data_IF_687853799509
#
_entry.id   IF_687853799509
#
_cell.length_a   1.000
_cell.length_b   1.000
_cell.length_c   1.000
_cell.angle_alpha   90.00
_cell.angle_beta   90.00
_cell.angle_gamma   90.00
#
_symmetry.space_group_name_H-M   'P 1'
#
loop_
_entity.id
_entity.type
_entity.pdbx_description
1 polymer ?
#
# COMPACT_ATOMS: atom_id res chain seq x y z
N UNK A 1 -21.98 67.23 -29.67
CA UNK A 1 -23.34 66.29 -29.09
C UNK A 1 -23.22 65.40 -28.35
N UNK A 2 -23.45 65.35 -26.86
CA UNK A 2 -23.17 64.03 -25.96
C UNK A 2 -21.76 63.19 -25.64
N UNK A 3 -21.10 63.25 -24.87
CA UNK A 3 -21.26 62.80 -23.09
C UNK A 3 -21.02 61.07 -23.44
N UNK A 4 -20.34 60.37 -22.82
CA UNK A 4 -20.20 60.13 -20.81
C UNK A 4 -19.15 59.71 -21.31
N UNK A 5 -17.59 59.57 -20.05
CA UNK A 5 -16.64 58.83 -19.25
C UNK A 5 -17.14 56.90 -19.30
N UNK A 6 -15.90 56.29 -19.21
CA UNK A 6 -16.09 55.38 -18.07
C UNK A 6 -14.90 55.39 -18.00
N UNK A 7 -14.68 55.08 -16.06
CA UNK A 7 -13.82 55.18 -15.53
C UNK A 7 -13.40 53.59 -15.42
N UNK A 8 -12.15 53.05 -15.01
CA UNK A 8 -11.35 52.20 -14.22
C UNK A 8 -11.81 51.94 -12.83
N UNK A 9 -12.46 50.94 -12.68
CA UNK A 9 -12.40 50.81 -11.06
C UNK A 9 -12.79 49.22 -10.95
N UNK A 10 -11.55 48.50 -10.62
CA UNK A 10 -11.30 47.44 -10.49
C UNK A 10 -11.32 47.14 -8.47
N UNK A 11 -12.71 46.23 -7.96
CA UNK A 11 -13.04 45.81 -6.91
C UNK A 11 -13.59 44.39 -7.48
N UNK A 12 -13.10 43.62 -6.94
CA UNK A 12 -12.85 42.01 -6.37
C UNK A 12 -14.68 41.30 -6.31
N UNK A 13 -15.09 40.52 -6.86
CA UNK A 13 -16.32 39.81 -6.56
C UNK A 13 -16.01 38.69 -6.64
N UNK A 14 -15.95 37.83 -5.41
CA UNK A 14 -15.67 36.53 -5.24
C UNK A 14 -16.80 35.29 -6.44
N UNK A 15 -16.29 34.76 -6.69
CA UNK A 15 -17.09 32.99 -7.14
C UNK A 15 -17.57 32.61 -6.59
N UNK A 16 -19.19 32.55 -6.52
CA UNK A 16 -20.21 31.57 -5.51
C UNK A 16 -20.04 29.93 -6.52
N UNK A 17 -19.62 29.12 -5.51
CA UNK A 17 -19.29 28.26 -5.95
C UNK A 17 -20.59 27.12 -5.51
N UNK A 18 -21.31 27.12 -6.99
CA UNK A 18 -22.57 26.02 -7.29
C UNK A 18 -22.11 24.72 -6.66
N UNK A 19 -22.56 23.47 -5.09
CA UNK A 19 -22.21 22.78 -4.83
C UNK A 19 -22.62 21.56 -6.17
N UNK A 20 -22.68 20.90 -6.27
CA UNK A 20 -23.45 19.72 -7.13
C UNK A 20 -23.63 18.69 -5.89
N UNK A 21 -25.02 18.43 -5.20
CA UNK A 21 -25.38 17.56 -4.00
C UNK A 21 -25.71 16.41 -4.75
N UNK A 22 -25.16 15.40 -4.87
CA UNK A 22 -25.11 14.14 -5.04
C UNK A 22 -26.40 13.69 -4.40
N UNK A 23 -27.80 13.60 -5.20
CA UNK A 23 -28.79 12.60 -4.45
C UNK A 23 -28.74 11.63 -4.46
N UNK A 24 -28.65 11.11 -3.04
CA UNK A 24 -27.78 9.76 -2.57
C UNK A 24 -29.19 8.51 -2.78
N UNK A 25 -30.58 9.30 -2.97
CA UNK A 25 -31.39 8.26 -3.36
C UNK A 25 -30.77 7.86 -5.50
N UNK A 26 -30.38 8.47 -6.20
CA UNK A 26 -29.56 8.17 -7.54
C UNK A 26 -28.79 6.86 -7.42
N UNK A 27 -27.67 7.35 -6.79
CA UNK A 27 -26.77 6.53 -6.08
C UNK A 27 -27.28 5.41 -5.78
N UNK A 28 -28.15 5.00 -4.93
CA UNK A 28 -28.91 3.78 -4.71
C UNK A 28 -29.86 2.98 -5.76
N UNK A 29 -30.42 3.88 -6.28
CA UNK A 29 -31.20 3.42 -7.33
C UNK A 29 -30.20 3.14 -8.67
N UNK A 30 -28.87 3.54 -8.94
CA UNK A 30 -28.30 2.63 -9.58
C UNK A 30 -27.57 1.35 -9.17
N UNK A 31 -27.40 0.97 -7.59
CA UNK A 31 -27.00 -0.16 -7.27
C UNK A 31 -27.42 -1.24 -7.13
N UNK A 32 -29.03 -1.03 -6.90
CA UNK A 32 -30.40 -1.65 -7.36
C UNK A 32 -30.71 -1.77 -9.13
N UNK A 33 -30.16 -1.15 -9.70
CA UNK A 33 -30.39 -1.49 -11.15
C UNK A 33 -29.15 -2.41 -11.47
N UNK A 34 -27.74 -2.39 -11.06
CA UNK A 34 -27.01 -3.38 -10.80
C UNK A 34 -26.44 -4.58 -10.33
N UNK A 35 -27.61 -4.71 -9.21
CA UNK A 35 -27.96 -5.71 -8.25
C UNK A 35 -29.12 -6.49 -9.52
N UNK A 36 -30.02 -5.72 -9.78
CA UNK A 36 -31.20 -6.70 -10.58
C UNK A 36 -30.97 -7.26 -11.87
N UNK A 37 -29.88 -6.76 -12.58
CA UNK A 37 -29.40 -6.96 -13.85
C UNK A 37 -28.01 -8.55 -13.40
N UNK A 38 -27.06 -8.39 -12.65
CA UNK A 38 -26.10 -9.66 -12.96
C UNK A 38 -26.14 -10.52 -11.43
N UNK A 39 -26.95 -9.69 -10.24
CA UNK A 39 -27.23 -10.78 -9.08
C UNK A 39 -25.41 -10.70 -7.94
N UNK A 40 -25.86 -10.23 -6.62
CA UNK A 40 -24.94 -9.97 -5.97
C UNK A 40 -23.93 -11.00 -5.98
N UNK A 41 -23.66 -12.61 -6.35
CA UNK A 41 -22.39 -13.28 -5.95
C UNK A 41 -22.49 -13.37 -7.59
N UNK A 42 -22.50 -12.73 -8.41
CA UNK A 42 -21.79 -12.31 -9.85
C UNK A 42 -21.20 -11.59 -9.68
N UNK A 43 -19.38 -12.09 -9.98
CA UNK A 43 -18.20 -10.99 -10.11
C UNK A 43 -18.64 -9.59 -11.18
N UNK A 44 -19.22 -9.66 -11.91
CA UNK A 44 -19.86 -8.73 -12.63
C UNK A 44 -20.73 -7.57 -11.99
N UNK A 45 -21.12 -7.79 -11.31
CA UNK A 45 -21.99 -6.83 -10.18
C UNK A 45 -20.67 -5.27 -9.49
N UNK A 46 -20.15 -6.17 -9.10
CA UNK A 46 -18.95 -5.16 -8.43
C UNK A 46 -18.04 -4.18 -9.28
N UNK A 47 -17.78 -4.53 -10.39
CA UNK A 47 -17.49 -3.75 -11.78
C UNK A 47 -18.71 -2.99 -12.29
N UNK A 48 -19.93 -3.36 -12.26
CA UNK A 48 -21.05 -2.35 -12.40
C UNK A 48 -20.72 -1.71 -11.40
N UNK A 49 -21.23 -1.52 -10.17
CA UNK A 49 -21.91 -0.29 -9.11
C UNK A 49 -20.55 0.28 -9.49
N UNK A 50 -19.18 0.34 -9.23
CA UNK A 50 -18.02 0.73 -9.23
C UNK A 50 -17.78 2.27 -10.62
N UNK A 51 -18.21 1.99 -11.89
CA UNK A 51 -18.46 2.10 -13.05
C UNK A 51 -19.76 2.96 -13.38
N UNK A 52 -20.84 2.41 -12.63
CA UNK A 52 -21.98 3.12 -13.36
C UNK A 52 -22.20 3.92 -11.75
N UNK A 53 -22.45 3.98 -10.81
CA UNK A 53 -23.17 4.44 -9.91
C UNK A 53 -22.20 5.35 -8.83
N UNK A 54 -20.67 5.29 -9.10
CA UNK A 54 -19.65 6.19 -8.19
C UNK A 54 -19.54 7.38 -9.08
N UNK A 55 -20.32 7.91 -9.96
CA UNK A 55 -20.95 9.36 -10.55
C UNK A 55 -21.30 10.31 -10.39
N UNK A 56 -20.78 11.09 -9.13
CA UNK A 56 -21.32 11.96 -8.62
C UNK A 56 -19.68 12.98 -7.94
N UNK A 57 -19.26 12.79 -7.30
CA UNK A 57 -18.58 13.79 -6.42
C UNK A 57 -17.71 13.18 -5.77
N UNK A 58 -16.35 13.91 -5.13
CA UNK A 58 -15.31 13.89 -4.02
C UNK A 58 -15.77 13.52 -3.30
N UNK A 59 -16.28 12.29 -2.75
CA UNK A 59 -17.12 12.72 -1.75
C UNK A 59 -16.71 11.71 -0.28
N UNK A 60 -16.36 12.08 0.35
CA UNK A 60 -15.75 11.50 1.99
C UNK A 60 -17.01 10.27 2.34
N UNK A 61 -16.78 9.18 2.29
CA UNK A 61 -17.64 7.51 3.19
C UNK A 61 -17.49 7.83 4.27
N UNK A 62 -18.71 7.60 4.80
CA UNK A 62 -18.79 7.38 6.39
C UNK A 62 -18.22 5.83 6.87
N UNK A 63 -17.50 5.59 7.88
CA UNK A 63 -16.83 4.57 8.60
C UNK A 63 -17.50 3.05 8.76
N UNK A 64 -17.53 2.61 7.57
CA UNK A 64 -17.64 1.02 7.83
C UNK A 64 -15.97 0.84 9.53
N UNK A 65 -15.85 0.14 10.46
CA UNK A 65 -14.65 0.32 11.10
C UNK A 65 -13.88 -0.13 9.51
N UNK A 66 -12.78 0.25 9.66
CA UNK A 66 -11.54 -0.21 8.36
C UNK A 66 -11.53 -1.40 9.05
N UNK A 67 -11.11 -2.13 7.80
CA UNK A 67 -10.19 -3.29 7.91
C UNK A 67 -9.18 -2.79 8.53
N UNK A 68 -8.39 -2.75 9.57
CA UNK A 68 -7.21 -2.46 9.87
C UNK A 68 -6.52 -1.68 9.13
N UNK A 69 -6.56 -0.61 9.07
CA UNK A 69 -5.67 0.49 8.38
C UNK A 69 -4.08 -0.21 7.83
N UNK A 70 -3.74 -0.47 6.68
CA UNK A 70 -2.64 -0.71 6.81
C UNK A 70 -1.88 -0.22 7.52
N UNK A 71 -0.62 -0.76 8.20
CA UNK A 71 0.26 -0.12 9.10
C UNK A 71 0.73 0.99 8.28
N UNK A 72 0.83 2.52 8.49
CA UNK A 72 0.85 3.30 7.86
C UNK A 72 2.45 2.98 7.20
N UNK A 73 2.28 2.54 5.62
CA UNK A 73 3.50 2.29 5.24
C UNK A 73 3.53 1.27 4.62
N UNK A 74 2.71 0.18 4.95
CA UNK A 74 3.04 -0.99 4.77
C UNK A 74 2.09 -1.69 3.67
N UNK A 75 2.12 -2.34 2.65
CA UNK A 75 1.04 -3.45 1.50
C UNK A 75 1.05 -4.62 2.33
N UNK A 76 0.05 -5.19 1.95
CA UNK A 76 -0.36 -6.74 1.91
C UNK A 76 -1.08 -6.98 1.31
N UNK A 77 -0.97 -8.85 1.12
CA UNK A 77 -1.84 -9.27 0.09
C UNK A 77 -1.61 -10.70 0.12
N UNK A 78 -2.29 -11.40 -1.18
CA UNK A 78 -1.70 -12.91 -1.77
C UNK A 78 -0.46 -12.84 -2.61
N UNK A 79 0.53 -13.54 -2.54
CA UNK A 79 1.29 -13.76 -3.88
C UNK A 79 0.33 -13.85 -5.17
N UNK A 80 0.86 -13.78 -6.76
CA UNK A 80 -0.03 -13.39 -7.35
C UNK A 80 -0.20 -14.88 -8.06
N UNK A 81 0.69 -16.47 -7.83
CA UNK A 81 0.18 -17.78 -8.02
C UNK A 81 -0.63 -18.58 -6.58
N UNK A 82 -0.86 -17.55 -5.70
CA UNK A 82 -1.90 -17.87 -4.35
C UNK A 82 -1.56 -18.93 -3.81
N UNK A 83 0.04 -18.92 -3.96
CA UNK A 83 0.60 -20.12 -3.39
C UNK A 83 1.40 -19.45 -1.48
N UNK A 84 0.90 -17.94 -1.31
CA UNK A 84 1.35 -17.56 -0.16
C UNK A 84 0.73 -16.20 0.02
N UNK A 85 1.55 -15.28 0.97
CA UNK A 85 1.24 -14.28 1.79
C UNK A 85 2.06 -12.86 1.83
N UNK A 86 2.19 -11.84 1.31
CA UNK A 86 3.22 -10.76 1.35
C UNK A 86 2.59 -9.55 2.37
N UNK A 87 3.46 -9.31 3.10
CA UNK A 87 3.79 -7.56 3.57
C UNK A 87 5.10 -6.74 3.39
N UNK A 88 4.45 -5.55 2.35
CA UNK A 88 5.47 -4.95 1.60
C UNK A 88 5.88 -3.63 1.83
N UNK A 89 6.77 -3.07 1.94
CA UNK A 89 7.22 -1.48 2.47
C UNK A 89 8.06 -1.23 0.90
N UNK A 90 7.69 0.11 -0.06
CA UNK A 90 8.22 0.84 -0.63
C UNK A 90 8.94 2.18 0.34
N UNK A 91 10.16 1.95 -0.45
CA UNK A 91 11.42 3.33 0.16
C UNK A 91 11.26 4.48 -1.11
N UNK A 92 10.34 5.52 -0.72
CA UNK A 92 10.14 6.37 -1.65
C UNK A 92 11.67 7.36 -2.24
N UNK A 93 12.91 7.02 -1.08
CA UNK A 93 14.11 7.65 -1.71
C UNK A 93 14.71 7.05 -2.87
N UNK A 94 14.82 5.59 -2.25
CA UNK A 94 15.58 4.94 -3.48
C UNK A 94 14.69 3.85 -4.70
N UNK A 95 13.69 3.84 -4.04
CA UNK A 95 12.28 3.39 -5.18
C UNK A 95 12.03 2.04 -4.84
N UNK A 96 12.94 1.31 -3.93
CA UNK A 96 13.32 -0.65 -3.66
C UNK A 96 12.09 -0.57 -2.93
N UNK A 97 11.84 -1.69 -3.27
CA UNK A 97 10.71 -2.61 -2.48
C UNK A 97 11.34 -3.67 -1.99
N UNK A 98 11.02 -4.10 -0.24
CA UNK A 98 11.34 -4.99 0.41
C UNK A 98 10.03 -5.53 0.41
N UNK A 99 9.79 -6.89 0.40
CA UNK A 99 8.69 -7.73 1.17
C UNK A 99 8.68 -8.76 2.25
N UNK A 100 8.23 -8.90 3.11
CA UNK A 100 7.82 -10.26 4.12
C UNK A 100 7.38 -11.33 3.39
N UNK A 101 7.59 -12.77 2.80
CA UNK A 101 6.43 -13.54 2.11
C UNK A 101 6.57 -15.02 3.33
N UNK A 102 5.73 -15.22 3.19
CA UNK A 102 5.47 -16.36 3.37
C UNK A 102 4.64 -17.39 2.49
N UNK A 103 5.14 -18.71 2.48
CA UNK A 103 4.46 -19.68 1.42
C UNK A 103 4.81 -20.79 1.67
N UNK A 104 4.40 -22.35 1.13
CA UNK A 104 3.96 -23.16 1.44
C UNK A 104 4.86 -23.87 2.21
N UNK A 105 4.73 -24.51 3.22
CA UNK A 105 5.53 -25.85 4.44
C UNK A 105 5.89 -23.99 5.55
N UNK A 106 5.40 -23.20 5.54
CA UNK A 106 5.83 -22.12 6.81
C UNK A 106 7.14 -21.71 6.46
N UNK A 107 7.44 -21.52 5.63
CA UNK A 107 8.67 -21.09 4.60
C UNK A 107 8.55 -19.56 4.40
N UNK A 108 9.73 -18.99 4.98
CA UNK A 108 9.43 -16.86 5.25
C UNK A 108 10.31 -16.51 4.71
N UNK A 109 10.15 -15.67 4.28
CA UNK A 109 11.58 -15.04 3.01
C UNK A 109 11.98 -13.57 3.36
N UNK A 110 12.24 -13.00 3.00
CA UNK A 110 12.49 -11.21 2.52
C UNK A 110 12.90 -11.34 1.16
N UNK A 111 11.96 -10.57 0.60
CA UNK A 111 12.57 -10.31 -0.81
C UNK A 111 12.86 -8.61 -1.25
N UNK A 112 13.92 -8.42 -2.18
CA UNK A 112 14.31 -7.19 -2.22
C UNK A 112 13.87 -7.24 -3.69
N UNK A 113 13.45 -6.26 -4.10
CA UNK A 113 13.06 -5.61 -5.35
C UNK A 113 13.74 -4.14 -6.14
N UNK A 114 14.56 -4.04 -6.65
CA UNK A 114 15.48 -3.09 -7.02
C UNK A 114 16.33 -2.85 -7.79
N UNK A 115 17.42 -1.27 -7.66
CA UNK A 115 18.38 -1.36 -8.62
C UNK A 115 19.63 -2.10 -8.04
N UNK A 116 19.67 -2.69 -6.71
CA UNK A 116 20.87 -3.06 -6.12
C UNK A 116 20.91 -4.29 -6.74
N UNK A 117 21.48 -5.07 -7.12
CA UNK A 117 22.42 -6.50 -7.25
C UNK A 117 23.83 -6.26 -7.49
N UNK A 118 24.52 -7.28 -6.62
CA UNK A 118 24.05 -8.97 -7.11
C UNK A 118 24.04 -9.58 -5.47
N UNK A 119 23.69 -11.38 -5.95
CA UNK A 119 23.52 -11.73 -4.86
C UNK A 119 24.69 -11.75 -4.28
N UNK A 120 24.87 -11.09 -2.75
CA UNK A 120 25.10 -10.47 -1.99
C UNK A 120 24.62 -10.55 -0.20
N UNK A 121 25.90 -10.45 0.90
CA UNK A 121 25.21 -9.87 2.04
C UNK A 121 25.07 -8.63 2.02
N UNK A 122 23.99 -8.35 2.44
CA UNK A 122 23.04 -7.15 3.10
C UNK A 122 23.29 -6.75 4.55
N UNK A 123 23.11 -6.12 5.05
CA UNK A 123 23.39 -5.85 6.63
C UNK A 123 22.12 -4.98 6.84
N UNK A 124 20.85 -5.69 7.79
CA UNK A 124 19.96 -5.23 8.38
C UNK A 124 20.08 -4.53 9.14
N UNK A 125 20.26 -3.59 10.00
CA UNK A 125 20.29 -2.57 10.72
C UNK A 125 18.89 -2.44 11.77
N UNK A 126 18.50 -3.11 12.70
CA UNK A 126 17.52 -2.79 13.42
C UNK A 126 18.06 -1.97 14.77
N UNK A 127 17.51 -0.81 15.18
CA UNK A 127 17.39 0.69 16.58
C UNK A 127 19.07 0.21 16.58
N UNK A 128 19.87 0.54 15.17
CA UNK A 128 21.28 0.59 15.24
C UNK A 128 22.54 -1.06 15.52
N UNK A 129 21.70 -2.26 15.83
CA UNK A 129 22.51 -3.57 16.07
C UNK A 129 21.96 -4.05 14.47
N UNK A 130 22.96 -4.35 13.76
CA UNK A 130 23.25 -5.16 12.36
C UNK A 130 23.08 -7.01 12.18
N UNK A 131 22.51 -7.49 11.30
CA UNK A 131 22.00 -8.71 11.27
C UNK A 131 22.80 -8.62 9.34
N UNK A 132 23.38 -9.51 9.10
CA UNK A 132 23.68 -9.18 8.22
C UNK A 132 22.66 -11.10 7.43
N UNK A 133 22.49 -10.58 6.40
CA UNK A 133 21.86 -11.16 5.61
C UNK A 133 21.88 -11.72 4.35
N UNK A 134 21.83 -13.00 4.08
CA UNK A 134 22.71 -13.57 2.12
C UNK A 134 21.24 -13.35 1.29
N UNK A 135 21.29 -12.70 0.33
CA UNK A 135 20.63 -12.42 -0.57
C UNK A 135 21.14 -13.29 -1.74
N UNK A 136 19.96 -13.81 -2.21
CA UNK A 136 20.25 -14.75 -3.40
C UNK A 136 19.30 -13.95 -4.85
N UNK A 137 20.23 -13.99 -5.86
CA UNK A 137 19.21 -13.51 -7.40
C UNK A 137 18.23 -14.72 -7.29
N UNK A 138 17.34 -14.75 -8.01
CA UNK A 138 15.82 -15.16 -8.46
C UNK A 138 14.84 -14.87 -8.76
N UNK A 139 14.31 -15.24 -10.01
CA UNK A 139 13.29 -14.94 -10.46
C UNK A 139 13.05 -13.55 -10.78
N UNK A 140 13.77 -12.61 -10.97
CA UNK A 140 14.32 -11.23 -11.29
C UNK A 140 13.99 -10.21 -9.58
N UNK A 141 14.47 -10.66 -8.47
CA UNK A 141 14.41 -10.41 -7.36
C UNK A 141 15.05 -11.19 -6.48
N UNK A 142 15.76 -10.68 -5.25
CA UNK A 142 16.93 -10.64 -4.28
C UNK A 142 15.94 -11.31 -2.75
N UNK A 143 16.75 -12.92 -2.66
CA UNK A 143 15.70 -13.36 -1.53
C UNK A 143 16.69 -13.86 -0.60
N UNK A 144 16.23 -13.89 0.82
CA UNK A 144 17.01 -14.03 1.63
C UNK A 144 15.81 -14.76 2.64
N UNK A 145 16.19 -15.79 3.41
CA UNK A 145 15.92 -16.92 4.32
C UNK A 145 15.61 -16.23 5.88
N UNK A 146 14.72 -15.79 6.54
CA UNK A 146 13.98 -15.46 7.14
C UNK A 146 12.61 -15.78 7.96
N UNK A 147 13.57 -16.85 8.67
CA UNK A 147 12.66 -17.48 9.57
C UNK A 147 11.79 -16.76 10.85
N UNK A 148 10.51 -16.97 11.09
CA UNK A 148 10.21 -15.87 12.28
C UNK A 148 10.91 -16.28 13.55
N UNK A 149 11.84 -17.49 14.15
CA UNK A 149 12.76 -17.62 15.10
C UNK A 149 14.55 -16.80 14.65
N UNK A 150 14.52 -16.50 13.19
CA UNK A 150 15.66 -16.01 13.55
C UNK A 150 15.47 -14.91 13.78
N UNK A 151 17.06 -14.57 14.52
CA UNK A 151 17.40 -13.09 15.99
C UNK A 151 16.99 -11.71 14.72
N UNK A 152 17.31 -11.73 13.36
CA UNK A 152 17.08 -10.75 12.61
C UNK A 152 15.59 -10.71 12.40
N UNK A 153 14.59 -11.50 11.84
CA UNK A 153 13.19 -11.13 12.01
C UNK A 153 12.54 -10.94 13.31
N UNK A 154 13.27 -11.52 14.56
CA UNK A 154 12.66 -11.25 15.88
C UNK A 154 12.95 -9.73 16.44
N UNK A 155 14.18 -9.09 15.76
CA UNK A 155 14.48 -7.83 16.27
C UNK A 155 13.59 -6.43 15.00
N UNK A 156 13.06 -7.37 13.90
CA UNK A 156 12.02 -6.58 13.20
C UNK A 156 10.72 -6.79 13.60
N UNK A 157 10.33 -7.70 14.59
CA UNK A 157 8.84 -7.61 14.66
C UNK A 157 8.98 -7.11 15.88
N UNK A 158 9.85 -6.47 16.95
CA UNK A 158 10.15 -5.57 18.05
C UNK A 158 10.53 -4.70 17.73
N UNK A 159 11.58 -3.90 16.82
CA UNK A 159 11.98 -2.95 16.69
C UNK A 159 11.26 -1.22 16.43
N UNK A 160 11.31 -0.62 16.11
CA UNK A 160 11.00 0.82 15.80
C UNK A 160 11.59 1.38 14.07
N UNK A 161 12.80 1.21 14.09
CA UNK A 161 13.09 1.47 12.60
C UNK A 161 14.41 -0.09 12.30
N UNK A 162 14.37 0.08 10.90
CA UNK A 162 14.97 -0.70 10.39
C UNK A 162 15.78 -0.02 8.97
N UNK A 163 16.95 -0.12 8.67
CA UNK A 163 17.29 -0.14 7.23
C UNK A 163 18.31 -1.21 6.68
N UNK A 164 18.66 -1.58 5.66
CA UNK A 164 18.92 -2.22 5.00
C UNK A 164 19.80 -1.71 3.96
N UNK A 165 21.44 -1.98 3.83
CA UNK A 165 22.76 -1.61 3.00
C UNK A 165 23.45 -2.46 2.69
N UNK A 166 23.96 -2.19 2.18
CA UNK A 166 24.99 -2.89 1.02
C UNK A 166 26.42 -2.80 1.71
N UNK A 167 27.33 -3.77 1.50
CA UNK A 167 28.91 -3.65 2.22
C UNK A 167 29.73 -2.47 1.61
N UNK A 168 29.08 -1.59 0.93
CA UNK A 168 29.76 0.00 1.01
C UNK A 168 28.71 0.81 2.30
N UNK A 169 28.23 0.69 2.77
CA UNK A 169 27.06 1.21 3.76
C UNK A 169 26.17 1.99 3.32
N UNK A 170 26.18 1.69 2.02
CA UNK A 170 24.77 2.76 1.16
C UNK A 170 23.54 2.24 1.44
N UNK A 171 22.41 2.92 2.33
CA UNK A 171 21.45 2.53 2.36
C UNK A 171 20.01 2.46 1.05
N UNK A 172 19.85 1.55 1.36
CA UNK A 172 19.12 0.56 0.10
C UNK A 172 17.37 0.84 0.54
N UNK A 173 16.96 0.48 1.69
CA UNK A 173 15.68 0.42 1.88
C UNK A 173 15.81 0.83 3.39
N UNK A 174 15.25 1.78 3.71
CA UNK A 174 14.63 2.34 5.30
C UNK A 174 13.05 2.32 5.74
N UNK A 175 13.06 1.67 6.61
CA UNK A 175 11.87 0.63 7.33
C UNK A 175 11.15 1.71 8.06
N UNK A 176 9.97 1.93 8.46
CA UNK A 176 9.65 2.13 9.44
C UNK A 176 8.76 0.87 10.11
N UNK A 177 9.18 0.35 11.38
CA UNK A 177 8.59 -0.74 11.98
C UNK A 177 7.61 -0.72 12.76
N UNK A 178 6.63 0.34 12.27
CA UNK A 178 5.32 0.78 13.17
C UNK A 178 3.97 -0.69 12.61
N UNK A 179 3.50 -1.59 13.51
CA UNK A 179 2.54 -1.67 12.68
C UNK A 179 2.99 -2.67 11.70
N UNK A 180 4.49 -3.31 11.50
CA UNK A 180 4.97 -4.76 10.92
C UNK A 180 4.62 -5.79 11.36
N UNK A 181 4.52 -5.60 12.88
CA UNK A 181 4.57 -6.79 13.61
C UNK A 181 3.05 -7.34 13.45
N UNK A 182 1.97 -6.58 13.72
CA UNK A 182 0.54 -6.59 12.96
C UNK A 182 0.22 -6.65 11.47
N UNK A 183 0.87 -6.63 11.11
CA UNK A 183 0.57 -6.73 9.17
C UNK A 183 1.33 -8.16 8.64
N UNK A 184 2.54 -8.44 9.57
CA UNK A 184 3.49 -9.68 9.56
C UNK A 184 2.26 -10.72 9.86
N UNK A 185 1.98 -10.89 11.24
CA UNK A 185 0.58 -11.64 11.76
C UNK A 185 -0.01 -11.48 10.90
N UNK A 186 -0.60 -10.69 10.73
CA UNK A 186 -2.38 -10.71 9.50
C UNK A 186 -1.88 -11.76 8.05
N UNK A 187 -0.63 -11.02 7.39
CA UNK A 187 -0.05 -12.54 6.68
C UNK A 187 0.16 -13.48 6.68
N UNK A 188 0.30 -14.07 8.16
CA UNK A 188 0.71 -15.12 8.96
C UNK A 188 -0.39 -15.99 8.80
N UNK A 189 -1.43 -15.67 8.59
CA UNK A 189 -2.91 -15.87 8.70
C UNK A 189 -3.75 -16.46 7.55
N UNK A 190 -2.32 -16.20 6.28
CA UNK A 190 -3.35 -16.32 5.45
C UNK A 190 -2.29 -17.12 4.25
N UNK A 191 -1.46 -17.73 4.81
CA UNK A 191 0.26 -19.09 4.62
C UNK A 191 -0.74 -20.07 4.54
N UNK A 192 -0.42 -20.56 3.19
CA UNK A 192 -0.85 -22.28 3.41
C UNK A 192 -0.55 -23.29 4.03
#
# INVERSE_FOLDING_TARGET
MRKLAVAVIALFAVPASVGAQEDPMEAQRCVWRCLAEYGESNPQYGACVEQLCNAGEPALAPELSPAPAPAAGWSEGITSDGAGAFVGHRDASTGADLFFLCGPGGRTHLLLVGPEGPSATLTLTVDGVGYPLVFAEQGGGYYAEAPLTAPAMQALLRGSQAQLANEAGTALVSLPLQGLAEAVNRALTRCP
#
